data_IF_597433822920
#
_entry.id   IF_597433822920
#
_cell.length_a   1.000
_cell.length_b   1.000
_cell.length_c   1.000
_cell.angle_alpha   90.00
_cell.angle_beta   90.00
_cell.angle_gamma   90.00
#
_symmetry.space_group_name_H-M   'P 1'
#
loop_
_entity.id
_entity.type
_entity.pdbx_description
1 polymer ?
#
# COMPACT_ATOMS: atom_id res chain seq x y z
N UNK A 1 34.64 1.14 -29.39
CA UNK A 1 35.12 1.46 -30.64
C UNK A 1 36.04 2.15 -30.64
N UNK A 2 37.20 1.45 -30.90
CA UNK A 2 39.10 2.88 -30.68
C UNK A 2 38.14 3.26 -32.63
N UNK A 3 39.37 4.17 -32.73
CA UNK A 3 39.16 5.15 -34.49
C UNK A 3 40.02 5.91 -34.42
N UNK A 4 40.36 6.31 -35.97
CA UNK A 4 41.34 7.57 -36.21
C UNK A 4 40.81 7.88 -37.14
N UNK A 5 40.32 9.48 -37.67
CA UNK A 5 39.72 10.33 -38.54
C UNK A 5 40.47 11.56 -38.80
N UNK A 6 39.86 11.78 -40.10
CA UNK A 6 40.45 13.14 -40.24
C UNK A 6 39.28 14.17 -39.58
N UNK A 7 40.00 15.40 -39.55
CA UNK A 7 39.33 16.32 -38.70
C UNK A 7 38.94 17.11 -39.97
N UNK A 8 37.70 16.68 -40.34
CA UNK A 8 36.89 17.07 -41.55
C UNK A 8 35.16 16.97 -40.46
N UNK A 9 34.18 17.95 -41.45
CA UNK A 9 32.96 17.73 -41.21
C UNK A 9 31.96 16.33 -41.10
N UNK A 10 32.80 15.31 -41.98
CA UNK A 10 32.38 14.49 -41.95
C UNK A 10 32.84 13.12 -41.36
N UNK A 11 33.58 13.64 -40.35
CA UNK A 11 34.50 12.67 -39.40
C UNK A 11 35.04 11.70 -40.56
N UNK A 12 35.48 11.76 -41.66
CA UNK A 12 36.39 10.45 -42.51
C UNK A 12 37.27 9.92 -41.23
N UNK A 13 36.82 8.33 -41.62
CA UNK A 13 37.45 7.31 -40.56
C UNK A 13 38.41 6.59 -41.37
N UNK A 14 39.58 6.87 -41.18
CA UNK A 14 40.72 5.96 -41.71
C UNK A 14 40.85 4.41 -40.89
N UNK A 15 40.78 4.41 -39.78
CA UNK A 15 40.79 3.55 -39.32
C UNK A 15 39.70 3.16 -37.72
N UNK A 16 38.83 2.01 -37.81
CA UNK A 16 38.02 1.44 -37.16
C UNK A 16 37.92 0.27 -36.87
N UNK A 17 37.98 -0.16 -35.18
CA UNK A 17 37.85 -1.45 -34.79
C UNK A 17 36.47 -1.85 -34.94
N UNK A 18 36.48 -3.23 -34.60
CA UNK A 18 35.07 -4.06 -34.99
C UNK A 18 33.91 -4.10 -34.35
N UNK A 19 34.27 -3.09 -32.99
CA UNK A 19 33.36 -2.60 -32.31
C UNK A 19 32.31 -1.75 -32.29
N UNK A 20 32.81 -1.04 -33.82
CA UNK A 20 32.22 -0.08 -34.67
C UNK A 20 30.73 -1.18 -34.70
N UNK A 21 30.54 -2.03 -34.96
CA UNK A 21 29.09 -2.89 -35.14
C UNK A 21 28.49 -3.01 -34.06
N UNK A 22 28.29 -3.54 -33.02
CA UNK A 22 27.89 -3.43 -31.86
C UNK A 22 27.60 -2.25 -31.35
N UNK A 23 28.40 -0.64 -31.36
CA UNK A 23 27.49 0.57 -31.23
C UNK A 23 26.75 1.03 -32.44
N UNK A 24 27.15 0.71 -33.40
CA UNK A 24 26.65 1.60 -34.39
C UNK A 24 25.32 0.62 -35.34
N UNK A 25 25.95 -0.71 -35.46
CA UNK A 25 25.16 -1.31 -36.12
C UNK A 25 25.32 -1.63 -36.78
N UNK A 26 26.69 -0.77 -38.03
CA UNK A 26 27.32 -0.53 -39.34
C UNK A 26 28.86 -1.91 -39.24
N UNK A 27 28.72 -1.89 -40.12
CA UNK A 27 30.39 -3.22 -40.31
C UNK A 27 31.29 -1.87 -40.48
N UNK A 28 32.85 -1.94 -39.72
CA UNK A 28 33.68 -1.19 -39.88
C UNK A 28 34.11 -0.25 -41.47
N UNK A 29 34.42 -1.62 -42.57
CA UNK A 29 33.96 -1.20 -43.91
C UNK A 29 33.21 -0.25 -44.54
N UNK A 30 32.01 0.09 -43.74
CA UNK A 30 31.06 1.20 -44.37
C UNK A 30 31.43 2.25 -43.74
N UNK A 31 32.04 2.21 -42.70
CA UNK A 31 32.43 3.98 -42.04
C UNK A 31 34.08 4.24 -42.79
N UNK A 32 34.93 3.16 -43.11
CA UNK A 32 35.96 3.70 -43.60
C UNK A 32 36.01 4.65 -44.84
N UNK A 33 36.74 5.77 -44.96
CA UNK A 33 36.34 6.11 -45.69
C UNK A 33 35.02 6.80 -46.70
N UNK A 34 33.99 6.87 -45.27
CA UNK A 34 32.49 7.36 -45.58
C UNK A 34 32.09 6.41 -46.71
N UNK A 35 32.81 5.27 -46.92
CA UNK A 35 32.22 4.73 -48.04
C UNK A 35 30.36 4.40 -48.09
N UNK A 36 30.00 4.19 -47.18
CA UNK A 36 28.18 4.48 -47.33
C UNK A 36 27.69 5.01 -46.37
N UNK A 37 28.61 5.09 -45.14
CA UNK A 37 27.84 6.65 -44.25
C UNK A 37 29.36 6.94 -43.80
N UNK A 38 28.73 8.32 -43.21
CA UNK A 38 29.58 9.37 -42.38
C UNK A 38 29.30 9.01 -41.23
N UNK A 39 30.33 9.32 -40.13
CA UNK A 39 30.42 9.23 -38.82
C UNK A 39 29.38 10.43 -38.15
N UNK A 40 29.56 11.67 -38.84
CA UNK A 40 28.57 12.54 -38.69
C UNK A 40 27.28 11.90 -38.98
N UNK A 41 26.97 11.85 -39.87
CA UNK A 41 25.25 11.10 -40.34
C UNK A 41 24.58 10.30 -39.02
N UNK A 42 25.58 9.49 -38.00
CA UNK A 42 25.34 9.12 -37.03
C UNK A 42 24.91 9.83 -35.78
N UNK A 43 25.67 10.95 -35.95
CA UNK A 43 25.73 11.62 -34.84
C UNK A 43 23.94 12.60 -34.70
N UNK A 44 23.86 12.12 -33.92
CA UNK A 44 22.08 13.41 -33.82
C UNK A 44 21.77 14.97 -34.04
N UNK A 45 21.44 15.08 -34.91
CA UNK A 45 21.47 16.62 -35.43
C UNK A 45 22.13 17.43 -34.62
N UNK A 46 21.72 17.06 -33.13
CA UNK A 46 21.22 18.60 -31.84
C UNK A 46 22.85 18.52 -31.49
N UNK A 47 23.59 17.41 -31.90
CA UNK A 47 25.24 17.44 -31.03
C UNK A 47 26.10 17.62 -32.38
N UNK A 48 26.04 17.86 -33.62
CA UNK A 48 26.77 17.84 -35.16
C UNK A 48 27.58 19.14 -34.63
N UNK A 49 26.90 20.26 -34.80
CA UNK A 49 27.86 21.45 -34.70
C UNK A 49 28.43 21.88 -33.18
N UNK A 50 27.82 21.36 -32.06
CA UNK A 50 28.40 21.67 -30.78
C UNK A 50 29.93 20.67 -30.74
N UNK A 51 29.95 19.41 -31.32
CA UNK A 51 30.97 18.58 -31.49
C UNK A 51 31.96 19.36 -31.92
N UNK A 52 31.48 19.65 -33.45
CA UNK A 52 32.50 20.32 -34.21
C UNK A 52 33.45 21.47 -33.76
N UNK A 53 32.55 22.18 -32.95
CA UNK A 53 32.77 23.35 -32.63
C UNK A 53 33.94 22.92 -31.33
N UNK A 54 33.34 22.31 -30.16
CA UNK A 54 34.15 21.72 -28.90
C UNK A 54 35.57 21.06 -29.71
N UNK A 55 35.86 19.88 -30.62
CA UNK A 55 36.56 19.80 -31.17
C UNK A 55 37.82 20.39 -31.89
N UNK A 56 37.45 21.82 -32.31
CA UNK A 56 37.70 22.81 -32.76
C UNK A 56 38.96 23.30 -31.80
N UNK A 57 38.00 23.78 -30.33
CA UNK A 57 38.81 24.71 -29.51
C UNK A 57 39.80 23.58 -28.91
N UNK A 58 39.22 21.96 -28.82
CA UNK A 58 40.31 21.57 -27.81
C UNK A 58 41.33 21.25 -28.75
N UNK A 59 41.22 20.83 -30.13
CA UNK A 59 42.32 20.48 -31.11
C UNK A 59 43.64 21.82 -30.55
N UNK A 60 42.63 23.44 -30.91
CA UNK A 60 43.87 24.58 -30.57
C UNK A 60 44.31 24.76 -29.65
N UNK A 61 44.17 23.89 -28.52
CA UNK A 61 44.94 23.73 -26.62
C UNK A 61 45.82 22.71 -26.88
N UNK A 62 45.83 21.31 -27.83
CA UNK A 62 45.98 20.32 -27.80
C UNK A 62 45.84 19.64 -26.36
N UNK A 63 44.64 19.54 -26.01
CA UNK A 63 43.92 18.90 -25.06
C UNK A 63 42.97 17.56 -25.62
N UNK A 64 42.38 17.02 -24.33
CA UNK A 64 42.02 16.05 -24.78
C UNK A 64 40.42 16.06 -24.62
N UNK A 65 40.10 15.43 -25.52
CA UNK A 65 38.69 15.59 -25.92
C UNK A 65 37.78 14.69 -25.10
N UNK A 66 37.06 15.05 -24.31
CA UNK A 66 35.72 14.25 -23.52
C UNK A 66 34.49 15.08 -23.39
N UNK A 67 33.66 13.88 -24.29
CA UNK A 67 31.83 14.30 -24.31
C UNK A 67 31.47 12.99 -24.08
N UNK A 68 29.75 13.49 -24.19
CA UNK A 68 28.81 12.19 -24.09
C UNK A 68 27.49 12.84 -25.05
N UNK A 69 27.10 11.87 -25.63
CA UNK A 69 26.67 12.47 -26.99
C UNK A 69 25.27 11.55 -27.46
N UNK A 70 24.18 11.65 -28.43
CA UNK A 70 23.40 10.42 -29.02
C UNK A 70 23.99 10.59 -30.38
N UNK A 71 24.07 8.73 -30.74
CA UNK A 71 24.05 8.69 -31.90
C UNK A 71 22.91 7.81 -32.73
N UNK A 72 22.59 7.98 -33.78
CA UNK A 72 21.65 6.77 -34.61
C UNK A 72 22.45 5.73 -35.18
N UNK A 73 21.64 4.39 -34.62
CA UNK A 73 22.43 3.49 -35.31
C UNK A 73 21.49 2.76 -36.36
N UNK A 74 22.22 1.94 -36.98
CA UNK A 74 21.85 0.89 -38.19
C UNK A 74 20.20 1.05 -38.35
N UNK A 75 19.67 0.65 -37.25
CA UNK A 75 18.64 0.48 -36.94
C UNK A 75 17.42 1.31 -37.11
N UNK A 76 17.92 2.43 -36.64
CA UNK A 76 17.29 4.04 -36.12
C UNK A 76 17.54 3.93 -35.16
N UNK A 77 17.63 3.05 -33.66
CA UNK A 77 17.77 3.22 -32.52
C UNK A 77 18.83 4.46 -32.07
N UNK A 78 17.83 5.11 -30.69
CA UNK A 78 18.89 6.36 -30.10
C UNK A 78 20.02 5.52 -28.98
N UNK A 79 21.37 5.85 -29.35
CA UNK A 79 22.04 5.61 -28.61
C UNK A 79 23.25 6.68 -27.55
N UNK A 80 23.17 6.53 -26.38
CA UNK A 80 24.31 7.70 -25.88
C UNK A 80 25.55 6.46 -25.71
N UNK A 81 26.82 7.77 -26.33
CA UNK A 81 27.83 6.79 -26.37
C UNK A 81 28.63 8.26 -25.56
N UNK A 82 29.93 8.19 -24.85
CA UNK A 82 31.26 8.70 -24.39
C UNK A 82 31.97 8.67 -25.17
N UNK A 83 32.68 9.33 -26.04
CA UNK A 83 34.13 9.62 -26.39
C UNK A 83 34.76 10.36 -26.06
N UNK A 84 36.38 9.84 -26.05
CA UNK A 84 37.42 10.11 -25.04
C UNK A 84 38.25 10.49 -26.97
N UNK A 85 38.96 11.69 -27.04
CA UNK A 85 40.20 11.12 -27.85
C UNK A 85 41.12 12.59 -28.25
N UNK A 86 42.19 12.72 -28.61
CA UNK A 86 43.37 13.46 -28.94
C UNK A 86 43.12 13.83 -30.45
N UNK A 87 43.94 14.91 -30.60
CA UNK A 87 44.74 15.13 -31.72
C UNK A 87 45.94 14.39 -32.00
N UNK A 88 46.38 14.26 -33.68
CA UNK A 88 47.54 14.11 -33.73
C UNK A 88 48.14 14.71 -34.71
N UNK A 89 49.51 15.23 -34.34
CA UNK A 89 49.86 16.58 -34.78
C UNK A 89 51.09 16.53 -35.54
N UNK A 90 51.52 16.72 -36.94
CA UNK A 90 52.88 16.90 -37.78
C UNK A 90 53.89 18.00 -36.66
N UNK A 91 54.86 17.40 -37.09
CA UNK A 91 56.33 18.55 -36.77
C UNK A 91 56.41 19.59 -36.77
N UNK A 92 55.40 20.20 -38.05
CA UNK A 92 54.86 21.94 -37.73
C UNK A 92 53.83 22.43 -36.94
N UNK A 93 52.85 21.15 -36.38
CA UNK A 93 51.84 21.40 -35.41
C UNK A 93 50.58 21.48 -35.96
N UNK A 94 50.66 21.25 -37.51
CA UNK A 94 49.13 20.91 -37.74
C UNK A 94 48.46 19.75 -37.51
N UNK A 95 47.09 19.87 -37.25
CA UNK A 95 46.49 18.34 -37.20
C UNK A 95 46.39 17.64 -38.46
N UNK A 96 46.93 16.39 -38.16
CA UNK A 96 46.95 15.39 -39.82
C UNK A 96 45.97 14.50 -39.09
N UNK A 97 45.39 14.25 -37.75
CA UNK A 97 44.59 12.82 -37.18
C UNK A 97 43.56 13.35 -36.31
N UNK A 98 43.05 12.76 -35.96
CA UNK A 98 42.22 12.50 -34.52
C UNK A 98 41.98 10.73 -34.06
N UNK A 99 42.38 10.29 -33.08
CA UNK A 99 42.34 9.49 -32.90
C UNK A 99 42.10 8.95 -31.46
N UNK A 100 40.51 8.06 -31.33
CA UNK A 100 39.76 8.43 -29.86
C UNK A 100 39.09 6.79 -29.88
N UNK A 101 38.30 7.23 -28.31
CA UNK A 101 37.92 5.61 -27.92
C UNK A 101 35.97 6.51 -28.23
N UNK A 102 35.22 5.50 -28.41
CA UNK A 102 33.78 5.64 -28.75
C UNK A 102 33.02 4.19 -27.91
N UNK A 103 32.40 4.60 -26.51
CA UNK A 103 32.14 3.68 -25.69
C UNK A 103 30.90 3.69 -25.50
N UNK A 104 29.57 2.79 -25.68
CA UNK A 104 28.33 2.71 -25.36
C UNK A 104 27.70 2.77 -24.20
N UNK A 105 27.62 3.73 -23.90
CA UNK A 105 26.95 4.36 -22.69
C UNK A 105 25.17 4.35 -22.18
N UNK A 106 24.84 3.45 -23.32
CA UNK A 106 23.12 3.53 -23.21
C UNK A 106 22.92 2.58 -22.10
N UNK A 107 23.20 1.93 -21.35
CA UNK A 107 23.06 1.00 -20.13
C UNK A 107 23.48 1.88 -18.85
N UNK A 108 24.44 2.80 -19.05
CA UNK A 108 24.77 3.55 -17.61
C UNK A 108 23.78 4.66 -17.73
N UNK A 109 23.27 5.29 -18.59
CA UNK A 109 22.43 6.17 -18.91
C UNK A 109 21.06 5.57 -18.40
N UNK A 110 20.75 4.24 -18.63
CA UNK A 110 19.15 4.27 -18.66
C UNK A 110 19.38 3.95 -16.69
N UNK A 111 20.53 2.94 -16.35
CA UNK A 111 20.53 2.77 -15.10
C UNK A 111 20.74 4.30 -13.95
N UNK A 112 21.71 5.55 -14.58
CA UNK A 112 21.15 6.53 -13.52
C UNK A 112 19.86 6.91 -14.03
N UNK A 113 19.06 7.18 -14.64
CA UNK A 113 17.42 7.37 -14.73
C UNK A 113 16.82 6.40 -14.00
N UNK A 114 16.52 5.58 -13.83
CA UNK A 114 15.93 4.36 -12.81
C UNK A 114 16.54 5.13 -11.68
N UNK A 115 17.79 5.01 -11.44
CA UNK A 115 18.19 5.37 -9.81
C UNK A 115 17.27 6.85 -9.51
N UNK A 116 17.66 7.38 -10.60
CA UNK A 116 16.69 8.90 -9.87
C UNK A 116 15.59 8.69 -10.12
N UNK A 117 15.00 7.93 -11.07
CA UNK A 117 13.39 7.42 -10.33
C UNK A 117 13.03 7.42 -9.03
N UNK A 118 13.95 6.41 -9.29
CA UNK A 118 13.64 5.56 -7.94
C UNK A 118 13.85 6.03 -6.48
N UNK A 119 14.94 7.00 -6.38
CA UNK A 119 15.78 8.32 -5.47
C UNK A 119 14.09 9.08 -5.06
N UNK A 120 13.24 9.72 -6.10
CA UNK A 120 12.10 10.78 -6.57
C UNK A 120 10.91 9.70 -5.87
N UNK A 121 10.76 8.69 -6.37
CA UNK A 121 9.25 8.03 -6.44
C UNK A 121 9.01 7.05 -5.57
N UNK A 122 7.89 6.70 -5.70
CA UNK A 122 6.97 5.43 -4.27
C UNK A 122 6.54 4.80 -5.59
N UNK A 123 7.11 3.66 -5.16
CA UNK A 123 7.09 2.24 -6.21
C UNK A 123 5.86 1.82 -6.31
N UNK A 124 4.53 1.94 -5.47
CA UNK A 124 3.68 1.61 -5.55
C UNK A 124 2.52 2.28 -6.00
N UNK A 125 2.38 3.52 -5.76
CA UNK A 125 1.70 4.44 -6.35
C UNK A 125 2.56 5.47 -7.78
N UNK A 126 3.59 5.49 -7.64
CA UNK A 126 4.30 5.94 -8.82
C UNK A 126 3.82 7.35 -8.49
N UNK A 127 3.80 7.93 -7.03
CA UNK A 127 3.99 9.34 -6.78
C UNK A 127 5.20 9.55 -6.54
N UNK A 128 5.59 11.15 -6.67
CA UNK A 128 6.88 11.40 -6.02
C UNK A 128 7.06 10.88 -4.67
N UNK A 129 7.83 10.45 -4.07
CA UNK A 129 8.03 10.16 -2.83
C UNK A 129 8.68 10.94 -1.33
N UNK A 130 8.54 10.94 -0.47
CA UNK A 130 9.01 11.74 0.33
C UNK A 130 10.50 12.34 0.68
N UNK A 131 11.47 12.00 0.37
CA UNK A 131 12.90 12.73 -0.07
C UNK A 131 12.45 13.79 -1.40
N UNK A 132 11.72 13.76 -2.34
CA UNK A 132 11.60 14.95 -3.05
C UNK A 132 10.85 15.81 -2.41
N UNK A 133 9.33 15.42 -1.77
CA UNK A 133 8.81 16.44 -0.75
C UNK A 133 9.71 17.18 0.00
N UNK A 134 10.71 17.09 0.75
CA UNK A 134 11.55 17.53 1.56
C UNK A 134 12.73 18.33 0.73
N UNK A 135 12.75 18.03 -0.42
CA UNK A 135 13.98 18.71 -1.34
C UNK A 135 12.90 19.52 -1.88
N UNK A 136 12.16 19.77 -2.41
CA UNK A 136 11.09 20.16 -3.29
C UNK A 136 10.44 21.71 -2.18
N UNK A 137 9.86 21.02 -1.32
CA UNK A 137 9.74 22.19 -0.03
C UNK A 137 10.53 23.05 0.29
N UNK A 138 12.09 22.70 0.48
CA UNK A 138 12.83 23.55 0.91
C UNK A 138 13.00 24.63 -0.75
N UNK A 139 12.86 24.39 -1.57
CA UNK A 139 12.92 25.33 -2.91
C UNK A 139 11.89 25.99 -3.39
N UNK A 140 10.76 25.42 -3.08
CA UNK A 140 9.56 26.09 -3.37
C UNK A 140 9.36 27.13 -2.58
N UNK A 141 9.97 27.22 -1.51
CA UNK A 141 10.01 28.33 -0.56
C UNK A 141 10.46 29.70 -0.68
N UNK A 142 9.92 30.70 -1.57
CA UNK A 142 10.04 31.72 -2.28
C UNK A 142 9.23 32.67 -2.43
N UNK A 143 9.52 33.83 -2.65
CA UNK A 143 8.39 34.71 -2.92
C UNK A 143 7.46 34.82 -4.32
N UNK A 144 7.83 34.25 -5.43
CA UNK A 144 6.70 33.79 -6.51
C UNK A 144 6.48 33.13 -6.04
N UNK A 145 6.02 32.18 -5.19
CA UNK A 145 5.29 30.99 -5.30
C UNK A 145 4.16 31.06 -4.26
N UNK A 146 4.23 32.01 -3.14
CA UNK A 146 3.12 32.84 -2.30
C UNK A 146 2.37 33.13 -3.38
N UNK A 147 0.84 32.89 -2.17
CA UNK A 147 0.58 32.07 -1.10
C UNK A 147 1.09 30.71 -1.29
N UNK A 148 1.80 29.74 -0.65
CA UNK A 148 1.70 27.75 -0.61
C UNK A 148 0.98 27.35 0.10
N UNK A 149 0.29 27.02 -0.23
CA UNK A 149 -0.72 26.25 0.72
C UNK A 149 -0.41 24.28 0.77
N UNK A 150 -0.32 24.08 2.01
CA UNK A 150 -0.05 22.70 2.11
C UNK A 150 -1.13 21.53 2.44
N UNK A 151 -1.42 20.32 1.71
CA UNK A 151 -2.59 19.69 2.17
C UNK A 151 -1.87 17.96 2.49
N UNK A 152 -2.03 17.85 3.72
CA UNK A 152 -1.94 16.60 4.29
C UNK A 152 -2.85 15.89 4.35
N UNK A 153 -2.60 14.24 3.84
CA UNK A 153 -3.93 13.29 3.87
C UNK A 153 -3.64 12.37 4.42
N UNK A 154 -4.50 11.73 4.79
CA UNK A 154 -4.01 9.77 5.99
C UNK A 154 -5.31 9.10 5.14
N UNK A 155 -5.21 8.09 5.06
CA UNK A 155 -6.07 6.82 4.75
C UNK A 155 -6.87 6.33 6.18
N UNK A 156 -8.26 6.77 6.38
CA UNK A 156 -8.71 6.33 7.57
C UNK A 156 -8.86 4.88 7.50
N UNK A 157 -8.64 3.76 8.19
CA UNK A 157 -8.82 2.58 8.50
C UNK A 157 -8.36 1.43 7.24
N UNK A 158 -7.15 2.02 6.88
CA UNK A 158 -5.74 0.61 5.90
C UNK A 158 -5.45 -0.49 6.60
N UNK A 159 -5.15 -0.25 7.87
CA UNK A 159 -4.66 -1.15 8.71
C UNK A 159 -5.63 -2.74 8.76
N UNK A 160 -7.04 -2.09 8.80
CA UNK A 160 -8.12 -2.72 9.42
C UNK A 160 -8.55 -3.35 8.00
N UNK A 161 -8.39 -2.29 6.85
CA UNK A 161 -8.27 -3.42 5.48
C UNK A 161 -7.41 -4.26 4.97
N UNK A 162 -5.77 -4.33 5.78
CA UNK A 162 -4.93 -5.11 5.73
C UNK A 162 -5.16 -6.36 6.10
N UNK A 163 -5.74 -6.46 7.58
CA UNK A 163 -6.14 -7.45 8.43
C UNK A 163 -7.11 -8.08 7.79
N UNK A 164 -8.14 -7.68 7.51
CA UNK A 164 -9.02 -8.33 7.23
C UNK A 164 -9.13 -8.93 5.69
N UNK A 165 -8.74 -8.12 4.52
CA UNK A 165 -8.63 -8.47 3.06
C UNK A 165 -6.95 -8.57 2.49
N UNK A 166 -6.26 -8.81 3.43
CA UNK A 166 -4.86 -8.69 3.21
C UNK A 166 -3.79 -7.58 2.47
N UNK A 167 -2.95 -7.53 2.26
CA UNK A 167 -1.78 -6.51 1.83
C UNK A 167 -2.06 -6.08 0.43
N UNK A 168 -2.74 -6.63 -0.71
CA UNK A 168 -2.87 -6.87 -1.79
C UNK A 168 -4.16 -5.58 -1.87
N UNK A 169 -5.03 -5.99 -0.83
CA UNK A 169 -6.26 -4.98 -0.91
C UNK A 169 -5.98 -3.55 -0.62
N UNK A 170 -5.03 -3.36 0.64
CA UNK A 170 -4.49 -2.33 1.01
C UNK A 170 -3.57 -1.63 -0.11
N UNK A 171 -2.49 -2.13 -0.93
CA UNK A 171 -2.00 -1.37 -2.15
C UNK A 171 -3.29 -1.48 -2.99
N UNK A 172 -4.17 -2.18 -3.52
CA UNK A 172 -5.50 -1.15 -4.37
C UNK A 172 -6.05 0.23 -3.89
N UNK A 173 -5.88 -0.10 -2.47
CA UNK A 173 -6.53 1.05 -2.21
C UNK A 173 -5.73 2.09 -1.91
N UNK A 174 -4.32 2.20 -1.88
CA UNK A 174 -3.49 3.51 -1.79
C UNK A 174 -3.50 4.07 -3.11
N UNK A 175 -2.85 2.69 -4.71
CA UNK A 175 -3.24 3.25 -5.58
C UNK A 175 -4.45 3.82 -5.72
N UNK A 176 -5.84 3.46 -5.31
CA UNK A 176 -7.06 4.63 -5.91
C UNK A 176 -7.07 5.70 -5.44
N UNK A 177 -6.54 6.21 -3.90
CA UNK A 177 -6.40 7.43 -3.43
C UNK A 177 -5.35 7.78 -4.07
N UNK A 178 -4.16 7.30 -4.39
CA UNK A 178 -3.04 8.47 -5.52
C UNK A 178 -3.87 8.49 -6.75
N UNK A 179 -4.62 7.97 -7.28
CA UNK A 179 -5.29 8.21 -8.75
C UNK A 179 -6.21 9.11 -8.67
N UNK A 180 -7.02 9.50 -7.43
CA UNK A 180 -8.14 10.65 -7.29
C UNK A 180 -7.20 11.52 -7.12
N UNK A 181 -6.35 11.98 -5.99
CA UNK A 181 -5.49 12.94 -5.57
C UNK A 181 -4.54 13.41 -7.06
N UNK A 182 -4.37 12.64 -7.92
CA UNK A 182 -3.38 12.79 -9.02
C UNK A 182 -4.67 13.85 -10.13
N UNK A 183 -6.04 13.41 -9.98
CA UNK A 183 -7.29 13.81 -11.55
C UNK A 183 -7.06 15.34 -10.37
N UNK A 184 -7.08 15.92 -9.21
CA UNK A 184 -7.50 17.28 -8.65
C UNK A 184 -6.36 17.93 -8.45
N UNK A 185 -4.98 17.50 -8.77
CA UNK A 185 -3.85 18.00 -9.31
C UNK A 185 -3.71 18.53 -10.38
N UNK A 186 -3.36 20.04 -10.35
CA UNK A 186 -3.15 21.14 -11.42
C UNK A 186 -1.53 20.78 -11.83
N UNK A 187 -1.39 21.53 -12.79
CA UNK A 187 0.39 21.36 -13.50
C UNK A 187 1.60 21.74 -12.68
N UNK A 188 1.20 22.59 -11.83
CA UNK A 188 1.90 23.59 -10.77
C UNK A 188 2.30 22.82 -9.51
N UNK A 189 1.32 21.66 -9.07
CA UNK A 189 0.97 21.43 -8.02
C UNK A 189 1.85 20.15 -7.94
N UNK A 190 2.36 19.92 -6.85
CA UNK A 190 3.28 18.28 -6.27
C UNK A 190 2.55 17.62 -5.43
N UNK A 191 2.18 16.00 -5.85
CA UNK A 191 1.59 15.10 -4.98
C UNK A 191 2.78 14.28 -4.43
N UNK A 192 2.54 13.87 -3.27
CA UNK A 192 3.70 13.26 -2.81
C UNK A 192 2.93 12.04 -2.19
N UNK A 193 3.40 10.83 -2.20
CA UNK A 193 3.62 9.49 -0.91
C UNK A 193 4.85 9.95 0.16
N UNK A 194 4.36 10.47 1.55
CA UNK A 194 5.42 10.74 2.39
C UNK A 194 5.05 9.84 3.84
N UNK A 195 4.17 8.76 3.68
CA UNK A 195 4.32 7.48 4.54
C UNK A 195 3.39 6.48 3.87
N UNK A 196 3.52 5.65 5.00
CA UNK A 196 2.83 4.33 4.72
C UNK A 196 1.18 4.79 3.86
N UNK A 197 0.34 5.10 4.84
CA UNK A 197 -0.90 5.63 4.27
C UNK A 197 -1.17 7.27 4.17
N UNK A 198 -0.19 8.33 4.29
CA UNK A 198 -0.15 9.16 4.29
C UNK A 198 0.63 10.20 3.09
N UNK A 199 0.22 11.12 2.59
CA UNK A 199 -0.10 12.21 0.98
C UNK A 199 0.21 13.29 1.73
N UNK A 200 0.74 13.87 0.22
CA UNK A 200 1.45 15.81 0.97
C UNK A 200 0.90 15.79 -0.71
N UNK A 201 0.78 17.38 -0.85
CA UNK A 201 0.41 18.49 -1.50
C UNK A 201 1.51 19.76 -1.55
N UNK A 202 1.78 20.33 -2.22
CA UNK A 202 2.09 21.20 -2.41
C UNK A 202 1.59 21.96 -3.10
N UNK A 203 0.73 23.17 -3.05
CA UNK A 203 0.11 23.96 -3.93
C UNK A 203 0.77 25.81 -3.98
N UNK A 204 1.57 26.03 -5.09
CA UNK A 204 2.12 27.10 -5.35
C UNK A 204 0.94 27.87 -5.73
N UNK A 205 1.35 29.58 -5.26
CA UNK A 205 0.38 30.49 -5.63
C UNK A 205 -1.43 30.36 -5.73
N UNK A 206 -1.70 29.17 -4.30
CA UNK A 206 -2.73 28.78 -3.65
C UNK A 206 -3.03 29.07 -2.20
N UNK A 207 -4.28 30.10 -2.31
CA UNK A 207 -4.78 30.16 -0.80
C UNK A 207 -5.59 29.37 -0.01
N UNK A 208 -5.76 29.84 1.09
CA UNK A 208 -6.28 29.05 2.04
C UNK A 208 -7.56 28.42 1.73
N UNK A 209 -8.44 29.29 1.17
CA UNK A 209 -9.64 29.17 0.60
C UNK A 209 -9.88 28.24 -0.71
N UNK A 210 -8.59 28.10 -1.67
CA UNK A 210 -8.92 27.37 -2.63
C UNK A 210 -8.48 26.17 -2.43
N UNK A 211 -7.26 26.06 -1.49
CA UNK A 211 -7.07 24.25 -0.57
C UNK A 211 -7.86 24.02 -0.21
N UNK A 212 -8.80 24.62 0.72
CA UNK A 212 -10.29 24.22 1.30
C UNK A 212 -11.22 23.56 -0.07
N UNK A 213 -11.56 24.28 -0.61
CA UNK A 213 -12.04 24.04 -1.34
C UNK A 213 -11.58 22.87 -2.05
N UNK A 214 -10.31 22.61 -2.53
CA UNK A 214 -9.82 21.17 -3.09
C UNK A 214 -10.15 20.49 -2.19
N UNK A 215 -9.46 20.39 -0.87
CA UNK A 215 -10.21 19.47 0.24
C UNK A 215 -11.59 18.83 -0.01
N UNK A 216 -12.44 19.53 0.11
CA UNK A 216 -13.97 19.27 -0.48
C UNK A 216 -14.19 18.75 -1.68
N UNK A 217 -14.02 18.78 -2.69
CA UNK A 217 -13.97 18.03 -3.85
C UNK A 217 -12.94 16.59 -3.85
N UNK A 218 -11.89 16.60 -3.56
CA UNK A 218 -11.18 15.28 -2.97
C UNK A 218 -11.87 14.55 -2.12
N UNK A 219 -12.48 15.01 -0.76
CA UNK A 219 -13.35 14.60 0.17
C UNK A 219 -14.61 13.67 -0.45
N UNK A 220 -15.36 14.45 -1.77
CA UNK A 220 -16.53 14.04 -2.34
C UNK A 220 -16.22 12.94 -3.27
N UNK A 221 -15.19 13.20 -4.24
CA UNK A 221 -14.58 12.32 -4.74
C UNK A 221 -14.28 10.98 -4.18
N UNK A 222 -13.98 10.92 -2.97
CA UNK A 222 -13.50 9.83 -2.51
C UNK A 222 -14.91 9.27 -1.46
N UNK A 223 -15.66 10.01 -0.93
CA UNK A 223 -16.75 8.99 -0.60
C UNK A 223 -18.08 8.47 -1.64
N UNK A 224 -17.56 8.64 -3.56
CA UNK A 224 -18.15 8.05 -4.22
C UNK A 224 -17.67 6.24 -4.31
N UNK A 225 -16.54 6.20 -3.52
CA UNK A 225 -15.65 5.09 -3.89
C UNK A 225 -16.28 4.16 -2.55
N UNK A 226 -16.69 3.46 -1.92
CA UNK A 226 -16.97 2.29 -1.04
C UNK A 226 -16.06 1.83 -0.43
N UNK A 227 -15.94 2.04 1.03
CA UNK A 227 -14.78 1.71 1.38
C UNK A 227 -13.63 3.16 1.64
N UNK A 228 -13.92 3.91 0.80
CA UNK A 228 -12.58 4.90 0.94
C UNK A 228 -12.55 6.03 1.25
N UNK A 229 -12.18 5.94 2.34
CA UNK A 229 -11.95 7.60 3.48
C UNK A 229 -10.52 7.94 3.82
N UNK A 230 -10.75 9.51 3.35
CA UNK A 230 -9.64 10.30 3.40
C UNK A 230 -9.49 10.79 4.85
N UNK A 231 -8.57 11.66 5.18
CA UNK A 231 -8.53 12.73 6.26
C UNK A 231 -8.01 13.55 5.88
N UNK A 232 -7.97 14.60 5.54
CA UNK A 232 -6.90 15.90 4.79
C UNK A 232 -7.38 16.82 5.57
N UNK A 233 -6.12 17.62 5.96
CA UNK A 233 -5.99 19.53 6.83
C UNK A 233 -5.33 19.88 5.97
N UNK A 234 -5.35 21.53 5.88
CA UNK A 234 -4.38 21.85 5.36
C UNK A 234 -3.99 23.28 6.32
N UNK A 235 -2.93 24.28 5.71
CA UNK A 235 -2.49 25.20 6.29
C UNK A 235 -2.09 26.01 4.98
N UNK A 236 -1.40 27.42 5.16
CA UNK A 236 -0.72 28.15 3.99
C UNK A 236 -0.27 29.17 4.45
N UNK A 237 0.88 29.43 3.88
CA UNK A 237 2.58 30.16 4.34
C UNK A 237 1.83 31.57 3.22
N UNK A 238 1.56 32.46 4.11
CA UNK A 238 1.51 33.41 3.26
C UNK A 238 2.50 35.02 3.19
N UNK A 239 3.24 34.84 3.95
CA UNK A 239 4.50 35.73 3.82
C UNK A 239 5.59 35.11 3.62
N UNK A 240 6.90 35.55 3.29
CA UNK A 240 7.91 35.41 3.48
C UNK A 240 8.55 35.14 4.72
N UNK A 241 7.96 35.90 5.86
CA UNK A 241 8.49 35.93 7.17
C UNK A 241 7.95 34.43 7.99
N UNK A 242 7.15 33.37 7.67
CA UNK A 242 6.58 32.43 8.18
C UNK A 242 7.14 31.57 7.87
N UNK A 243 7.97 30.59 8.60
CA UNK A 243 8.48 29.30 8.28
C UNK A 243 7.41 28.18 7.76
N UNK A 244 8.07 27.86 6.56
CA UNK A 244 7.53 26.54 5.92
C UNK A 244 7.38 25.34 6.60
N UNK A 245 7.99 25.36 7.43
CA UNK A 245 8.33 23.96 8.95
C UNK A 245 6.65 24.41 9.89
N UNK A 246 6.70 25.31 9.74
CA UNK A 246 4.83 25.48 10.49
C UNK A 246 4.11 25.49 10.28
N UNK A 247 3.89 25.99 8.87
CA UNK A 247 2.65 25.32 7.80
C UNK A 247 2.40 24.14 7.90
N UNK A 248 3.39 22.89 8.05
CA UNK A 248 3.83 21.44 7.00
C UNK A 248 3.27 21.05 8.56
N UNK A 249 3.45 21.54 9.98
CA UNK A 249 3.17 21.17 11.21
C UNK A 249 1.90 21.39 11.65
N UNK A 250 1.10 22.85 11.09
CA UNK A 250 -0.03 23.27 10.65
C UNK A 250 -1.44 22.37 10.38
N UNK A 251 -1.03 21.70 9.10
CA UNK A 251 -1.57 21.37 8.13
C UNK A 251 -1.73 19.81 8.49
N UNK A 252 -0.37 19.18 9.44
CA UNK A 252 -0.51 17.68 10.10
C UNK A 252 -1.62 17.94 10.88
N UNK A 253 -1.24 18.98 12.40
CA UNK A 253 -2.43 19.23 13.12
C UNK A 253 -3.49 18.88 12.47
N UNK A 254 -3.99 20.01 11.88
CA UNK A 254 -5.62 19.93 10.90
C UNK A 254 -5.96 18.97 10.05
N UNK A 255 -4.95 17.96 10.25
CA UNK A 255 -5.39 16.91 9.26
C UNK A 255 -5.50 15.42 10.54
N UNK A 256 -4.69 15.62 11.60
CA UNK A 256 -5.16 14.42 12.70
C UNK A 256 -6.19 15.45 13.34
N UNK A 257 -6.90 16.18 13.39
CA UNK A 257 -8.09 16.56 14.26
C UNK A 257 -9.43 16.43 13.46
N UNK A 258 -9.13 16.29 12.16
CA UNK A 258 -10.25 15.92 10.92
C UNK A 258 -10.18 14.24 10.94
N UNK A 259 -8.97 13.87 11.34
CA UNK A 259 -8.63 12.22 11.85
C UNK A 259 -9.51 11.37 12.61
N UNK A 260 -9.85 12.97 14.19
CA UNK A 260 -10.25 12.07 15.15
C UNK A 260 -11.87 12.33 14.52
N UNK A 261 -11.91 13.59 14.35
CA UNK A 261 -13.71 13.56 14.07
C UNK A 261 -14.35 12.64 12.67
N UNK A 262 -13.72 12.44 12.19
CA UNK A 262 -14.14 11.24 11.10
C UNK A 262 -13.74 9.83 11.19
N UNK A 263 -12.81 9.15 12.24
CA UNK A 263 -12.55 8.32 12.09
C UNK A 263 -13.84 7.24 13.05
N UNK A 264 -14.26 7.50 13.89
CA UNK A 264 -15.24 7.13 14.64
C UNK A 264 -16.32 6.46 13.74
N UNK A 265 -17.12 7.35 13.09
CA UNK A 265 -18.14 7.36 11.51
C UNK A 265 -17.38 5.96 10.72
N UNK A 266 -15.98 6.55 10.44
CA UNK A 266 -15.50 5.75 9.67
C UNK A 266 -15.53 4.12 10.10
N UNK A 267 -15.05 3.32 10.86
CA UNK A 267 -14.84 2.33 11.70
C UNK A 267 -16.20 1.71 12.00
N UNK A 268 -17.11 2.29 12.36
CA UNK A 268 -18.50 1.91 12.17
C UNK A 268 -18.88 1.43 11.23
N UNK A 269 -18.98 2.17 10.27
CA UNK A 269 -19.49 1.97 9.40
C UNK A 269 -18.51 0.67 8.24
N UNK A 270 -17.17 1.04 8.59
CA UNK A 270 -16.35 -0.24 8.03
C UNK A 270 -16.70 -1.76 9.03
N UNK A 271 -16.97 -1.48 10.49
CA UNK A 271 -17.15 -2.87 11.06
C UNK A 271 -18.56 -3.32 10.28
N UNK A 272 -19.52 -2.45 10.10
CA UNK A 272 -20.57 -2.74 9.28
C UNK A 272 -20.54 -3.74 8.23
N UNK A 273 -19.54 -3.00 6.97
CA UNK A 273 -19.55 -3.73 6.07
C UNK A 273 -18.96 -4.94 6.40
N UNK A 274 -17.98 -5.06 7.27
CA UNK A 274 -17.12 -6.35 7.42
C UNK A 274 -18.61 -7.69 8.01
N UNK A 275 -19.41 -6.84 8.97
CA UNK A 275 -20.61 -7.95 9.06
C UNK A 275 -21.15 -8.55 8.01
N UNK A 276 -21.43 -7.88 6.91
CA UNK A 276 -22.11 -7.43 5.96
C UNK A 276 -21.63 -8.94 5.08
N UNK A 277 -20.31 -8.56 5.02
CA UNK A 277 -19.54 -9.27 4.33
C UNK A 277 -19.02 -10.71 5.21
N UNK A 278 -19.15 -10.87 6.23
CA UNK A 278 -18.75 -12.05 6.87
C UNK A 278 -20.10 -12.74 6.94
N UNK A 279 -21.40 -11.98 6.81
CA UNK A 279 -22.65 -12.90 6.94
C UNK A 279 -22.82 -13.45 5.14
N UNK A 280 -21.95 -13.06 4.22
CA UNK A 280 -22.44 -13.28 2.79
C UNK A 280 -21.37 -14.45 2.66
N UNK A 281 -20.39 -14.62 3.27
CA UNK A 281 -19.33 -15.60 3.26
C UNK A 281 -19.55 -17.00 4.31
N UNK A 282 -20.21 -16.69 5.23
CA UNK A 282 -20.03 -17.91 6.25
C UNK A 282 -21.59 -18.10 6.38
N UNK A 283 -22.06 -19.34 6.64
CA UNK A 283 -23.48 -19.37 7.42
C UNK A 283 -24.05 -18.65 8.63
N UNK A 284 -23.73 -17.80 8.98
CA UNK A 284 -23.74 -16.65 9.81
C UNK A 284 -25.03 -15.84 9.37
N UNK A 285 -25.76 -15.88 10.66
CA UNK A 285 -26.55 -14.93 10.09
C UNK A 285 -27.06 -14.05 11.34
N UNK A 286 -28.17 -12.79 10.97
CA UNK A 286 -28.52 -11.59 11.80
C UNK A 286 -29.40 -12.78 13.05
N UNK A 287 -29.97 -13.55 12.39
CA UNK A 287 -30.79 -14.36 13.56
C UNK A 287 -30.07 -15.20 14.25
N UNK A 288 -29.06 -15.76 14.62
CA UNK A 288 -27.94 -16.89 15.12
C UNK A 288 -27.68 -15.34 15.97
N UNK A 289 -26.84 -14.57 15.18
CA UNK A 289 -26.44 -13.20 16.26
C UNK A 289 -27.55 -13.09 17.22
N UNK A 290 -28.63 -12.43 16.99
CA UNK A 290 -29.60 -11.98 17.62
C UNK A 290 -29.99 -13.03 19.37
N UNK A 291 -30.09 -14.25 18.49
CA UNK A 291 -30.49 -15.41 19.55
C UNK A 291 -29.21 -15.56 20.60
N UNK A 292 -28.18 -15.56 20.33
CA UNK A 292 -26.74 -15.01 20.59
C UNK A 292 -26.87 -14.48 21.85
N UNK A 293 -27.25 -13.13 21.18
CA UNK A 293 -27.57 -11.82 22.30
C UNK A 293 -28.62 -12.16 23.42
N UNK A 294 -29.64 -12.67 22.88
CA UNK A 294 -30.40 -13.26 23.83
C UNK A 294 -30.53 -14.10 25.25
N UNK A 295 -29.57 -14.58 24.83
CA UNK A 295 -29.07 -15.65 26.05
C UNK A 295 -27.88 -15.27 26.64
N UNK A 296 -26.91 -14.66 26.13
CA UNK A 296 -26.06 -13.91 26.72
C UNK A 296 -26.39 -12.99 27.82
N UNK A 297 -27.48 -11.94 27.38
CA UNK A 297 -27.66 -10.96 28.35
C UNK A 297 -28.65 -11.62 29.44
N UNK A 298 -29.01 -12.93 29.33
CA UNK A 298 -29.75 -13.33 30.18
C UNK A 298 -29.12 -13.88 31.66
N UNK A 299 -27.89 -14.71 30.49
CA UNK A 299 -27.04 -15.75 31.58
C UNK A 299 -26.17 -14.32 32.54
N UNK A 300 -25.59 -12.98 31.38
CA UNK A 300 -24.87 -12.00 32.40
C UNK A 300 -25.72 -11.13 33.52
N UNK A 301 -26.95 -11.41 33.38
CA UNK A 301 -27.66 -10.96 34.31
C UNK A 301 -27.95 -11.33 35.06
N UNK A 302 -28.11 -13.31 35.12
CA UNK A 302 -28.20 -13.95 36.41
C UNK A 302 -26.83 -14.19 37.22
N UNK A 303 -25.91 -13.51 36.45
CA UNK A 303 -24.23 -13.83 36.73
C UNK A 303 -24.23 -12.57 37.43
N UNK A 304 -24.85 -11.55 37.85
CA UNK A 304 -24.81 -9.89 38.17
C UNK A 304 -23.70 -9.21 37.25
N UNK A 305 -23.41 -9.81 35.66
CA UNK A 305 -22.45 -8.86 34.93
C UNK A 305 -22.62 -7.03 35.10
N UNK A 306 -21.68 -6.63 34.78
CA UNK A 306 -21.80 -5.47 34.86
C UNK A 306 -22.24 -4.75 33.56
N UNK A 307 -22.73 -3.58 32.98
CA UNK A 307 -23.74 -2.97 31.72
C UNK A 307 -22.36 -3.03 30.60
N UNK A 308 -21.32 -2.77 31.19
CA UNK A 308 -20.26 -2.38 29.91
C UNK A 308 -19.69 -4.13 29.57
N UNK A 309 -20.05 -5.19 30.59
CA UNK A 309 -19.43 -6.18 29.98
C UNK A 309 -20.92 -7.45 29.20
N UNK A 310 -21.62 -6.65 29.81
CA UNK A 310 -22.90 -7.52 28.51
C UNK A 310 -23.38 -6.24 27.36
N UNK A 311 -22.25 -5.33 27.27
CA UNK A 311 -22.38 -4.71 26.29
C UNK A 311 -21.07 -5.40 25.09
N UNK A 312 -20.09 -5.57 25.59
CA UNK A 312 -19.01 -6.21 25.21
C UNK A 312 -19.46 -7.80 24.94
N UNK A 313 -20.21 -8.40 25.84
CA UNK A 313 -21.00 -9.61 25.05
C UNK A 313 -22.30 -9.44 23.73
N UNK A 314 -22.79 -8.40 23.86
CA UNK A 314 -23.79 -8.44 22.74
C UNK A 314 -22.85 -8.29 21.19
N UNK A 315 -21.61 -7.28 21.23
CA UNK A 315 -20.93 -6.94 20.10
C UNK A 315 -20.07 -8.78 19.96
N UNK A 316 -19.34 -9.27 21.54
CA UNK A 316 -19.03 -10.67 20.77
C UNK A 316 -19.75 -11.74 20.28
N UNK A 317 -21.32 -11.72 20.43
CA UNK A 317 -22.24 -12.54 19.73
C UNK A 317 -22.35 -11.82 18.29
N UNK A 318 -22.19 -10.95 18.02
CA UNK A 318 -22.24 -10.48 16.62
C UNK A 318 -21.16 -10.86 15.91
N UNK A 319 -20.07 -10.90 16.96
CA UNK A 319 -18.63 -10.28 15.75
C UNK A 319 -17.70 -11.60 16.10
N UNK A 320 -17.37 -12.55 17.00
CA UNK A 320 -16.75 -13.91 17.36
C UNK A 320 -16.26 -14.46 16.29
N UNK A 321 -17.20 -14.53 14.87
CA UNK A 321 -16.67 -15.05 13.94
C UNK A 321 -16.33 -14.32 13.01
N UNK A 322 -15.59 -13.16 12.93
CA UNK A 322 -15.55 -11.85 11.99
C UNK A 322 -14.13 -12.57 11.62
N UNK A 323 -13.41 -12.93 12.01
CA UNK A 323 -11.68 -14.13 11.65
C UNK A 323 -11.95 -14.53 10.29
N UNK A 324 -13.73 -15.54 9.94
CA UNK A 324 -13.61 -16.36 8.72
C UNK A 324 -13.80 -15.46 7.54
N UNK A 325 -13.90 -14.06 7.56
CA UNK A 325 -13.55 -13.55 6.40
C UNK A 325 -12.06 -13.81 5.95
N UNK A 326 -11.31 -14.00 6.79
CA UNK A 326 -9.99 -14.04 5.54
C UNK A 326 -9.65 -15.35 5.21
N UNK A 327 -10.84 -16.63 5.98
CA UNK A 327 -10.54 -17.82 5.57
C UNK A 327 -10.98 -18.09 3.79
N UNK A 328 -10.33 -19.04 2.92
CA UNK A 328 -10.86 -19.56 1.97
C UNK A 328 -12.22 -19.61 1.43
N UNK A 329 -12.94 -19.59 0.92
CA UNK A 329 -14.13 -19.23 0.24
C UNK A 329 -14.84 -21.14 0.04
N UNK A 330 -13.55 -21.84 -0.30
CA UNK A 330 -13.50 -23.17 -0.80
C UNK A 330 -14.01 -24.09 0.64
N UNK A 331 -13.10 -23.48 1.45
CA UNK A 331 -13.16 -24.12 2.86
C UNK A 331 -14.68 -23.68 3.69
N UNK A 332 -15.01 -22.55 3.94
CA UNK A 332 -16.17 -22.12 4.25
C UNK A 332 -17.41 -22.88 3.06
N UNK A 333 -17.28 -22.82 2.28
CA UNK A 333 -18.29 -23.55 1.30
C UNK A 333 -18.54 -24.67 1.43
N UNK A 334 -17.19 -25.71 1.53
CA UNK A 334 -17.44 -27.29 1.43
C UNK A 334 -18.84 -28.28 1.56
N UNK A 335 -19.07 -29.05 0.72
CA UNK A 335 -19.98 -29.55 1.58
C UNK A 335 -19.46 -31.05 1.49
N UNK A 336 -19.02 -31.14 2.79
CA UNK A 336 -18.35 -32.41 3.51
C UNK A 336 -17.52 -31.87 4.83
N UNK A 337 -17.15 -33.17 5.10
CA UNK A 337 -16.21 -32.85 5.60
C UNK A 337 -14.53 -32.05 5.55
N UNK A 338 -14.10 -31.46 6.37
CA UNK A 338 -13.11 -30.82 6.44
C UNK A 338 -11.22 -31.65 6.16
N UNK A 339 -10.59 -31.88 5.83
CA UNK A 339 -9.62 -32.25 5.66
C UNK A 339 -8.45 -31.83 6.81
N UNK A 340 -7.34 -32.41 7.43
CA UNK A 340 -6.51 -32.07 8.17
C UNK A 340 -6.01 -30.68 7.76
N UNK A 341 -5.63 -31.01 7.04
CA UNK A 341 -4.80 -29.13 6.63
C UNK A 341 -6.07 -28.31 6.44
N UNK A 342 -7.24 -28.31 5.89
CA UNK A 342 -8.22 -27.13 5.76
C UNK A 342 -8.59 -27.15 7.18
N UNK A 343 -9.31 -27.86 7.91
CA UNK A 343 -8.95 -27.82 9.67
C UNK A 343 -8.16 -26.96 10.25
N UNK A 344 -6.79 -27.10 9.88
CA UNK A 344 -5.80 -26.41 10.64
C UNK A 344 -6.04 -24.77 9.55
N UNK A 345 -5.99 -25.16 8.91
CA UNK A 345 -6.75 -23.20 8.20
C UNK A 345 -8.13 -22.53 8.75
N UNK A 346 -9.04 -23.56 8.81
CA UNK A 346 -10.03 -23.07 10.14
C UNK A 346 -10.31 -22.55 11.19
N UNK A 347 -8.69 -23.62 11.93
CA UNK A 347 -8.73 -23.05 12.96
C UNK A 347 -7.80 -21.61 13.62
N UNK A 348 -7.51 -20.91 12.12
CA UNK A 348 -6.79 -19.96 12.34
C UNK A 348 -7.70 -18.84 12.72
N UNK A 349 -9.17 -18.86 12.05
CA UNK A 349 -10.08 -17.69 12.37
C UNK A 349 -10.09 -16.75 13.56
N UNK A 350 -10.15 -17.69 14.51
CA UNK A 350 -9.87 -16.61 16.15
C UNK A 350 -8.81 -15.68 16.36
N UNK A 351 -7.61 -16.20 15.52
CA UNK A 351 -6.30 -15.20 15.22
C UNK A 351 -6.46 -14.35 14.82
N UNK A 352 -7.53 -14.29 13.10
CA UNK A 352 -7.53 -13.60 12.42
C UNK A 352 -8.43 -12.52 12.67
N UNK A 353 -9.53 -13.38 13.34
CA UNK A 353 -10.43 -11.89 14.18
C UNK A 353 -10.04 -11.32 15.26
N UNK A 354 -9.00 -11.88 16.36
CA UNK A 354 -8.38 -10.90 17.18
C UNK A 354 -7.44 -9.70 16.77
N UNK A 355 -7.08 -10.11 15.31
CA UNK A 355 -6.37 -8.78 14.71
C UNK A 355 -6.92 -7.53 13.63
N UNK A 356 -8.12 -8.41 13.78
CA UNK A 356 -9.19 -7.31 12.95
C UNK A 356 -9.56 -6.30 13.93
N UNK A 357 -10.14 -7.59 15.27
CA UNK A 357 -10.45 -6.19 16.61
C UNK A 357 -8.99 -5.73 16.91
N UNK A 358 -8.15 -5.55 17.51
CA UNK A 358 -7.00 -4.71 17.52
C UNK A 358 -6.88 -3.79 16.46
N UNK A 359 -7.17 -3.82 15.51
CA UNK A 359 -7.32 -3.01 14.63
C UNK A 359 -8.45 -1.69 14.70
N UNK A 360 -9.04 -1.94 15.31
CA UNK A 360 -10.18 -1.19 15.38
C UNK A 360 -10.48 -0.64 17.14
N UNK A 361 -10.29 0.51 17.41
CA UNK A 361 -10.40 0.97 18.24
C UNK A 361 -11.95 0.50 19.43
N UNK A 362 -12.73 0.06 18.67
CA UNK A 362 -14.34 0.11 19.24
C UNK A 362 -14.22 -1.44 19.46
N UNK A 363 -13.31 -2.30 18.64
CA UNK A 363 -13.67 -3.75 18.73
C UNK A 363 -12.41 -4.23 20.14
N UNK A 364 -11.31 -3.57 20.43
CA UNK A 364 -10.33 -3.81 20.97
C UNK A 364 -10.93 -4.53 21.98
N UNK A 365 -11.64 -3.90 22.83
CA UNK A 365 -12.15 -4.53 24.22
C UNK A 365 -12.49 -6.17 24.19
N UNK A 366 -13.21 -6.23 22.93
CA UNK A 366 -13.43 -7.75 22.82
C UNK A 366 -12.75 -8.64 21.94
N UNK A 367 -11.41 -8.31 21.48
CA UNK A 367 -10.38 -8.57 20.56
C UNK A 367 -10.15 -10.10 21.56
N UNK A 368 -9.32 -10.11 22.73
CA UNK A 368 -9.22 -11.53 23.35
C UNK A 368 -10.14 -12.29 23.40
N UNK A 369 -11.39 -11.63 23.49
CA UNK A 369 -12.48 -13.09 23.91
C UNK A 369 -12.91 -13.83 22.18
N UNK A 370 -12.76 -12.38 21.07
CA UNK A 370 -12.62 -13.39 19.78
C UNK A 370 -11.57 -14.50 19.72
N UNK A 371 -10.82 -14.05 20.22
CA UNK A 371 -9.16 -15.27 20.62
C UNK A 371 -9.33 -15.96 20.79
N UNK A 372 -10.08 -16.25 22.62
CA UNK A 372 -10.59 -17.66 23.21
C UNK A 372 -12.02 -18.15 22.96
N UNK A 373 -12.82 -18.33 21.93
CA UNK A 373 -14.39 -18.10 22.01
C UNK A 373 -14.17 -19.58 21.40
N UNK A 374 -13.14 -20.79 21.02
CA UNK A 374 -13.04 -22.05 20.53
C UNK A 374 -11.92 -22.29 21.46
N UNK A 375 -11.71 -22.20 22.88
CA UNK A 375 -10.42 -22.55 24.13
C UNK A 375 -12.08 -23.23 24.93
N UNK A 376 -11.47 -24.59 25.18
CA UNK A 376 -12.05 -25.73 25.87
C UNK A 376 -11.49 -26.06 27.59
N UNK A 377 -12.62 -25.58 28.34
CA UNK A 377 -12.61 -26.27 29.75
C UNK A 377 -11.53 -26.71 30.38
N UNK A 378 -11.12 -27.82 29.65
CA UNK A 378 -10.04 -28.53 29.78
C UNK A 378 -8.75 -28.58 29.16
N UNK A 379 -8.87 -27.24 28.48
CA UNK A 379 -7.49 -26.86 28.34
C UNK A 379 -7.05 -27.67 26.66
N UNK A 380 -7.91 -28.29 25.93
CA UNK A 380 -8.05 -29.52 24.89
C UNK A 380 -8.51 -28.29 23.60
N UNK A 381 -8.83 -27.23 23.32
CA UNK A 381 -9.33 -26.07 22.62
C UNK A 381 -8.12 -25.20 21.85
N UNK A 382 -8.64 -24.50 21.41
CA UNK A 382 -7.62 -23.81 20.47
C UNK A 382 -7.84 -22.05 20.32
N UNK A 383 -6.86 -21.17 20.03
CA UNK A 383 -5.63 -21.12 19.57
C UNK A 383 -4.37 -21.42 20.24
N UNK A 384 -4.84 -21.25 21.91
CA UNK A 384 -3.63 -21.01 23.07
C UNK A 384 -3.75 -22.00 24.04
N UNK A 385 -4.50 -23.24 23.95
CA UNK A 385 -4.85 -24.20 24.69
C UNK A 385 -5.19 -23.65 25.74
N UNK A 386 -6.33 -22.79 26.22
CA UNK A 386 -5.88 -22.31 28.00
C UNK A 386 -6.80 -23.16 28.71
N UNK A 387 -7.11 -23.13 30.29
CA UNK A 387 -7.79 -24.08 30.28
C UNK A 387 -8.45 -23.59 31.65
N UNK A 388 -9.68 -24.09 32.04
CA UNK A 388 -10.78 -23.55 33.55
C UNK A 388 -10.61 -21.96 32.82
N UNK A 389 -10.52 -21.33 34.14
CA UNK A 389 -10.75 -19.79 34.47
C UNK A 389 -9.38 -18.61 33.81
N UNK A 390 -8.46 -19.58 33.04
CA UNK A 390 -7.72 -18.98 31.93
C UNK A 390 -8.29 -18.28 31.00
N UNK A 391 -9.92 -19.14 30.43
CA UNK A 391 -10.41 -18.69 29.54
C UNK A 391 -11.41 -17.25 30.09
N UNK A 392 -11.53 -16.19 29.39
CA UNK A 392 -12.03 -15.00 29.61
C UNK A 392 -13.90 -15.82 30.05
N UNK A 393 -14.33 -15.13 31.14
CA UNK A 393 -15.49 -15.55 30.99
C UNK A 393 -16.75 -15.28 30.04
N UNK A 394 -16.85 -14.17 29.40
CA UNK A 394 -16.68 -14.16 28.16
C UNK A 394 -17.13 -14.67 26.91
N UNK A 395 -15.75 -15.17 27.27
CA UNK A 395 -16.06 -16.27 25.48
C UNK A 395 -16.07 -17.98 26.27
N UNK A 396 -16.28 -18.13 27.29
CA UNK A 396 -16.73 -19.03 27.78
C UNK A 396 -18.60 -19.25 28.20
N UNK A 397 -19.09 -17.94 28.02
CA UNK A 397 -20.47 -18.15 28.00
C UNK A 397 -20.57 -18.08 26.71
N UNK A 398 -20.10 -17.40 25.60
CA UNK A 398 -20.25 -17.50 23.83
C UNK A 398 -19.93 -19.05 23.65
N UNK A 399 -19.28 -19.28 23.92
CA UNK A 399 -18.87 -21.50 23.73
C UNK A 399 -20.13 -22.15 24.07
N UNK A 400 -20.65 -22.08 25.12
CA UNK A 400 -22.21 -22.82 25.60
C UNK A 400 -23.24 -22.07 24.74
N UNK A 401 -23.27 -20.83 24.09
CA UNK A 401 -24.45 -20.31 24.00
C UNK A 401 -24.13 -20.86 21.99
N UNK A 402 -23.17 -20.70 21.54
CA UNK A 402 -22.98 -21.03 20.43
C UNK A 402 -23.22 -22.46 20.12
N UNK A 403 -22.68 -23.56 20.69
CA UNK A 403 -23.02 -24.75 20.87
C UNK A 403 -24.47 -25.20 20.74
N UNK A 404 -25.15 -24.47 21.98
CA UNK A 404 -26.81 -24.71 21.98
C UNK A 404 -27.19 -24.13 20.47
N UNK A 405 -27.21 -23.17 20.14
CA UNK A 405 -27.78 -22.72 19.07
C UNK A 405 -27.16 -23.41 17.63
N UNK A 406 -26.28 -24.15 17.67
CA UNK A 406 -25.60 -24.60 16.37
C UNK A 406 -26.29 -26.20 16.78
N UNK A 407 -26.71 -26.97 17.73
CA UNK A 407 -27.44 -28.18 18.29
C UNK A 407 -29.28 -27.92 17.62
N UNK A 408 -29.78 -27.03 18.02
CA UNK A 408 -31.00 -26.38 18.19
C UNK A 408 -31.65 -25.85 16.97
N UNK A 409 -30.98 -25.27 15.81
CA UNK A 409 -31.19 -24.65 14.79
C UNK A 409 -30.40 -25.00 13.08
N UNK A 410 -31.41 -25.54 12.57
CA UNK A 410 -31.03 -26.06 11.08
C UNK A 410 -29.48 -25.21 10.30
N UNK A 411 -28.62 -26.20 10.20
CA UNK A 411 -27.25 -25.62 9.48
C UNK A 411 -27.10 -26.84 8.75
N UNK A 412 -27.19 -26.39 7.20
CA UNK A 412 -27.04 -27.43 6.29
C UNK A 412 -26.52 -28.45 6.10
N UNK A 413 -26.42 -29.25 6.95
CA UNK A 413 -25.47 -30.37 7.23
C UNK A 413 -25.87 -31.30 8.44
N UNK A 414 -27.09 -30.78 9.57
CA UNK A 414 -27.24 -31.17 10.49
C UNK A 414 -28.33 -31.48 10.81
N UNK A 415 -29.11 -32.70 11.17
CA UNK A 415 -30.51 -32.83 11.79
C UNK A 415 -30.43 -31.67 12.87
N UNK A 416 -31.22 -31.39 13.68
CA UNK A 416 -31.61 -30.51 14.37
C UNK A 416 -32.09 -31.49 15.56
N UNK A 417 -31.03 -31.48 16.70
CA UNK A 417 -32.00 -32.03 18.13
C UNK A 417 -32.78 -31.10 18.70
N UNK A 418 -33.93 -32.21 19.23
CA UNK A 418 -34.35 -30.91 20.42
C UNK A 418 -33.64 -30.54 21.45
N UNK A 419 -34.32 -29.47 21.97
CA UNK A 419 -34.44 -28.57 23.32
C UNK A 419 -33.65 -29.38 24.49
N UNK A 420 -34.09 -30.75 24.64
CA UNK A 420 -33.73 -31.70 25.56
C UNK A 420 -31.98 -31.84 25.38
N UNK A 421 -32.46 -32.61 23.62
CA UNK A 421 -31.21 -33.73 23.71
C UNK A 421 -30.06 -32.57 23.95
N UNK A 422 -30.38 -31.39 23.16
CA UNK A 422 -29.13 -30.02 23.31
C UNK A 422 -28.45 -29.96 24.67
N UNK A 423 -29.60 -29.70 25.51
CA UNK A 423 -29.04 -29.29 26.85
C UNK A 423 -28.32 -30.72 27.83
N UNK A 424 -28.79 -31.98 27.34
CA UNK A 424 -28.12 -33.10 28.15
C UNK A 424 -26.70 -32.96 27.37
N UNK A 425 -26.29 -33.03 26.21
CA UNK A 425 -25.08 -32.39 25.52
C UNK A 425 -24.34 -31.83 26.33
N UNK A 426 -24.88 -30.49 26.41
CA UNK A 426 -24.39 -29.59 27.64
C UNK A 426 -23.82 -30.45 28.87
N UNK A 427 -24.74 -30.71 29.62
CA UNK A 427 -24.32 -31.28 30.82
C UNK A 427 -23.32 -32.66 30.81
N UNK A 428 -23.23 -33.16 29.84
CA UNK A 428 -22.22 -34.32 29.40
C UNK A 428 -21.16 -34.03 29.33
N UNK A 429 -21.09 -32.54 28.70
CA UNK A 429 -19.96 -32.01 28.33
C UNK A 429 -19.28 -31.12 29.29
N UNK A 430 -20.33 -30.91 30.39
CA UNK A 430 -19.29 -29.74 31.53
C UNK A 430 -18.42 -30.45 32.35
N UNK A 431 -17.24 -29.39 32.63
CA UNK A 431 -16.31 -30.17 33.08
C UNK A 431 -15.10 -30.38 31.75
N UNK A 432 -15.19 -30.66 30.83
CA UNK A 432 -14.54 -30.97 29.64
C UNK A 432 -14.49 -29.80 28.51
N UNK A 433 -15.39 -29.39 27.65
CA UNK A 433 -15.45 -29.00 26.80
C UNK A 433 -16.17 -27.48 27.25
N UNK A 434 -17.35 -27.43 28.13
CA UNK A 434 -17.49 -26.28 28.69
C UNK A 434 -17.16 -26.10 30.42
N UNK A 435 -17.39 -24.66 30.89
CA UNK A 435 -17.65 -24.25 31.58
C UNK A 435 -18.84 -24.89 33.33
N UNK A 436 -18.80 -25.83 33.93
CA UNK A 436 -20.14 -26.05 34.56
C UNK A 436 -20.73 -25.23 35.42
N UNK A 437 -20.10 -23.84 35.53
CA UNK A 437 -20.96 -22.93 35.74
C UNK A 437 -21.62 -22.01 35.27
N UNK A 438 -21.22 -21.90 33.93
CA UNK A 438 -21.91 -21.41 32.53
C UNK A 438 -22.93 -22.19 32.33
N UNK A 439 -23.10 -23.68 32.04
CA UNK A 439 -24.16 -24.77 31.87
C UNK A 439 -25.46 -24.40 32.80
N UNK A 440 -24.47 -24.59 33.99
CA UNK A 440 -25.61 -24.36 34.72
C UNK A 440 -26.74 -23.08 34.63
N UNK A 441 -25.58 -22.20 34.99
CA UNK A 441 -26.48 -20.65 34.63
C UNK A 441 -27.21 -20.52 33.31
N UNK A 442 -26.85 -21.25 32.44
CA UNK A 442 -27.75 -21.09 30.76
C UNK A 442 -28.70 -22.08 31.24
N UNK A 443 -28.61 -23.25 31.71
CA UNK A 443 -29.83 -24.46 32.10
C UNK A 443 -30.92 -23.94 32.91
N UNK A 444 -30.37 -22.89 33.80
CA UNK A 444 -31.66 -22.33 34.52
C UNK A 444 -32.11 -21.28 33.85
N UNK A 445 -31.39 -20.56 33.43
CA UNK A 445 -32.30 -19.14 32.39
C UNK A 445 -33.28 -19.97 31.56
N UNK A 446 -32.43 -21.00 30.60
CA UNK A 446 -33.15 -21.18 29.79
C UNK A 446 -35.01 -21.81 30.25
N UNK A 447 -34.48 -22.71 31.29
CA UNK A 447 -35.83 -23.41 32.09
C UNK A 447 -37.12 -22.79 32.62
N UNK A 448 -36.22 -20.74 32.81
CA UNK A 448 -37.20 -19.91 33.49
C UNK A 448 -38.10 -19.43 32.33
N UNK A 449 -37.44 -19.09 30.61
CA UNK A 449 -37.91 -18.90 29.60
C UNK A 449 -39.49 -19.73 29.14
N UNK A 450 -39.20 -20.80 28.84
CA UNK A 450 -39.72 -21.81 28.47
C UNK A 450 -40.49 -22.94 29.14
#
# INVERSE_FOLDING_TARGET
MAYRCHYDRSWTMEFVSDGCYEITGYKPESLLYNRDISYNDLICPEYQEYLWNKWGEILAKKEYFKDEYEIITASGERKWVYEQGCGVYDEDGNVIAIEGLVIDISQQKQREAHIRYLNYHDLLTGLYNRHYFEETISRIDAEPNLPISIIIGDINGLKLVNEAYGTDKGDELLNSVAKILKKYCQEADILTRIGGDEFALILPNTSYQDAQERIRVIEQACSTHHNLSLSLGCATKKTKFELISNTIKDAEDNMLLNKLLKSHSFHSNLIASLKVTLYAKSQETDEHAQRLIKYSQLIGKDLNLSETTLNELELLCTLHDIGKIGIDDRILKKAGPLTNEEWEQMKRHPEIGYRIAMASPELRAIAPYILCHHERWDGSGYPQGLKGEEIPLTSRIIAVIDAFDAMTNERCYQATNSFEEAIQELKDCAGTQFDPHIVNAFIKVFTEIN
#
